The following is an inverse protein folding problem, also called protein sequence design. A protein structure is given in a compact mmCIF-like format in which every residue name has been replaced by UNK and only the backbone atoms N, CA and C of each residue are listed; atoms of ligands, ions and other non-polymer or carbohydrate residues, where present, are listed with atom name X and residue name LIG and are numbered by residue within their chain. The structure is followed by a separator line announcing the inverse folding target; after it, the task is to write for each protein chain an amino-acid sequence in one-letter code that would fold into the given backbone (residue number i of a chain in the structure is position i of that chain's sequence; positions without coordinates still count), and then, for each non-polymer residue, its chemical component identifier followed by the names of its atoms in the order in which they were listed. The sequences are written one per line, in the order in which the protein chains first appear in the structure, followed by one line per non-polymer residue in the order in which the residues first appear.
data_IF_146623884582
#
_entry.id   IF_146623884582
#
_cell.length_a   1.000
_cell.length_b   1.000
_cell.length_c   1.000
_cell.angle_alpha   90.00
_cell.angle_beta   90.00
_cell.angle_gamma   90.00
#
_symmetry.space_group_name_H-M   'P 1'
#
loop_
_entity.id
_entity.type
_entity.pdbx_description
1 polymer ?
#
# COMPACT_ATOMS: atom_id res chain seq x y z
N UNK A 1 1.93 -19.87 -4.92
CA UNK A 1 2.90 -18.65 -3.52
C UNK A 1 3.36 -18.27 -4.80
N UNK A 2 3.43 -17.33 -4.80
CA UNK A 2 4.46 -16.04 -5.96
C UNK A 2 6.09 -15.73 -5.20
N UNK A 3 7.18 -17.02 -5.55
CA UNK A 3 8.20 -17.50 -4.82
C UNK A 3 8.90 -15.96 -5.31
N UNK A 4 8.80 -15.29 -6.15
CA UNK A 4 9.65 -14.36 -7.32
C UNK A 4 9.73 -12.93 -6.58
N UNK A 5 8.75 -12.55 -5.65
CA UNK A 5 8.12 -11.26 -5.07
C UNK A 5 9.18 -11.61 -3.69
N UNK A 6 10.12 -10.46 -3.69
CA UNK A 6 10.68 -10.35 -2.66
C UNK A 6 10.35 -8.60 -1.86
N UNK A 7 9.88 -7.77 -2.43
CA UNK A 7 9.25 -6.99 -2.57
C UNK A 7 8.56 -6.72 -1.49
N UNK A 8 8.60 -5.45 -0.22
CA UNK A 8 7.38 -5.17 0.21
C UNK A 8 6.31 -4.93 -0.27
N UNK A 9 5.50 -4.71 -0.09
CA UNK A 9 4.17 -4.38 -1.27
C UNK A 9 3.04 -3.63 -0.48
N UNK A 10 2.39 -2.49 -0.48
CA UNK A 10 1.06 -2.09 -0.41
C UNK A 10 -0.03 -2.96 -0.96
N UNK A 11 -0.87 -3.62 -0.38
CA UNK A 11 -2.29 -3.98 -1.64
C UNK A 11 -3.56 -2.95 -0.76
N UNK A 12 -3.50 -2.11 -1.83
CA UNK A 12 -4.87 -1.26 -1.64
C UNK A 12 -6.17 -2.30 -2.35
N UNK A 13 -7.39 -2.24 -1.34
CA UNK A 13 -8.29 -2.95 -1.33
C UNK A 13 -9.32 -2.00 -1.46
N UNK A 14 -10.62 -2.57 -2.13
CA UNK A 14 -12.01 -2.28 -1.84
C UNK A 14 -12.56 -2.34 -0.79
N UNK A 15 -13.88 -2.46 -0.56
CA UNK A 15 -14.65 -2.66 0.64
C UNK A 15 -14.81 -4.37 0.57
N UNK A 16 -14.42 -5.01 -0.18
CA UNK A 16 -14.56 -6.23 -0.23
C UNK A 16 -13.10 -7.38 0.13
N UNK A 17 -12.44 -7.24 0.90
CA UNK A 17 -11.17 -7.67 1.20
C UNK A 17 -11.57 -9.19 0.92
N UNK A 18 -12.55 -9.63 0.52
CA UNK A 18 -12.06 -11.08 0.22
C UNK A 18 -11.89 -11.43 -0.76
N UNK A 19 -11.92 -10.36 -1.78
CA UNK A 19 -11.16 -10.18 -3.29
C UNK A 19 -9.86 -10.70 -3.86
N UNK A 20 -9.50 -9.99 -1.98
CA UNK A 20 -8.00 -9.64 -2.61
C UNK A 20 -6.95 -10.69 -1.39
N UNK A 21 -7.88 -11.82 -1.08
CA UNK A 21 -7.49 -12.82 0.08
C UNK A 21 -6.59 -13.80 -0.81
N UNK A 22 -6.32 -13.65 -1.80
CA UNK A 22 -5.50 -15.03 -2.78
C UNK A 22 -4.17 -14.01 -2.62
N UNK A 23 -4.06 -12.81 -2.81
CA UNK A 23 -2.87 -12.50 -3.07
C UNK A 23 -2.15 -12.07 -2.07
N UNK A 24 -2.62 -11.59 -0.76
CA UNK A 24 -1.98 -11.45 0.68
C UNK A 24 -1.56 -12.82 0.77
N UNK A 25 -2.25 -13.88 1.09
CA UNK A 25 -1.92 -15.52 0.77
C UNK A 25 -0.45 -16.03 -0.04
N UNK A 26 -0.59 -15.11 -0.88
CA UNK A 26 0.40 -15.78 -1.87
C UNK A 26 1.58 -14.72 -1.61
N UNK A 27 2.00 -14.14 -0.95
CA UNK A 27 2.86 -12.89 -0.37
C UNK A 27 2.67 -13.04 1.05
N UNK A 28 3.33 -14.10 2.09
CA UNK A 28 3.32 -13.54 3.38
C UNK A 28 3.96 -13.34 4.07
N UNK A 29 3.71 -12.23 4.86
CA UNK A 29 4.96 -11.56 5.61
C UNK A 29 5.24 -10.26 5.08
N UNK A 30 5.39 -9.78 3.45
CA UNK A 30 5.29 -8.89 2.81
C UNK A 30 4.28 -8.03 1.99
N UNK A 31 3.19 -8.18 2.57
CA UNK A 31 1.90 -7.48 2.72
C UNK A 31 1.22 -6.43 3.15
N UNK A 32 1.27 -5.65 3.31
CA UNK A 32 0.52 -4.04 3.94
C UNK A 32 -0.61 -3.64 3.07
N UNK A 33 -1.61 -3.75 3.80
CA UNK A 33 -2.70 -3.89 3.15
C UNK A 33 -3.91 -2.25 3.46
N UNK A 34 -4.50 -1.79 2.79
CA UNK A 34 -4.77 -0.63 3.49
C UNK A 34 -6.74 -0.57 2.25
N UNK A 35 -7.29 -0.06 2.58
CA UNK A 35 -8.69 -0.29 2.26
C UNK A 35 -8.86 1.15 1.53
N UNK A 36 -8.97 1.53 0.00
CA UNK A 36 -9.32 2.57 -0.68
C UNK A 36 -10.22 3.59 0.42
N UNK A 37 -9.98 5.02 -0.13
CA UNK A 37 -10.64 6.03 0.56
C UNK A 37 -11.85 6.55 -0.47
N UNK A 38 -11.61 5.34 -1.99
CA UNK A 38 -12.27 5.80 -3.26
C UNK A 38 -11.90 7.24 -3.56
N UNK A 39 -10.48 7.52 -3.52
CA UNK A 39 -10.29 9.22 -3.55
C UNK A 39 -8.65 8.87 -4.13
N UNK A 40 -8.26 9.16 -5.83
CA UNK A 40 -7.00 9.09 -5.90
C UNK A 40 -5.99 10.17 -5.16
N UNK A 41 -6.72 11.15 -4.37
CA UNK A 41 -5.51 11.99 -3.37
C UNK A 41 -5.28 10.97 -2.06
N UNK A 42 -6.20 10.60 -1.48
CA UNK A 42 -6.51 10.24 -0.21
C UNK A 42 -5.55 9.05 -0.70
N UNK A 43 -5.67 8.59 -1.17
CA UNK A 43 -4.98 6.74 -1.23
C UNK A 43 -3.68 7.16 -1.82
N UNK A 44 -3.28 7.87 -2.78
CA UNK A 44 -1.65 8.45 -2.95
C UNK A 44 -1.11 9.07 -2.18
N UNK A 45 -1.79 9.93 -1.28
CA UNK A 45 -1.19 10.48 0.13
C UNK A 45 -0.74 9.52 0.95
N UNK A 46 -1.32 8.47 1.06
CA UNK A 46 -1.29 7.08 2.14
C UNK A 46 0.26 6.03 1.24
N UNK A 47 -0.21 5.94 -0.15
CA UNK A 47 1.29 5.22 -0.78
C UNK A 47 2.26 5.93 -0.42
N UNK A 48 2.37 7.55 -0.60
CA UNK A 48 3.63 8.38 -0.45
C UNK A 48 4.07 7.95 1.44
N UNK A 49 3.55 8.30 2.10
CA UNK A 49 3.44 7.68 3.48
C UNK A 49 3.99 6.25 3.67
N UNK A 50 3.11 5.06 3.08
CA UNK A 50 3.60 4.09 3.29
C UNK A 50 5.25 3.80 2.49
N UNK A 51 5.46 4.36 1.22
CA UNK A 51 6.68 4.89 1.14
C UNK A 51 7.85 5.33 1.78
N UNK A 52 7.69 6.41 2.06
CA UNK A 52 8.18 7.04 3.26
C UNK A 52 8.73 6.33 4.07
N UNK A 53 8.00 5.48 4.90
CA UNK A 53 8.24 4.48 6.27
C UNK A 53 9.00 3.72 5.84
N UNK A 54 8.96 2.84 4.44
CA UNK A 54 9.15 1.73 4.69
C UNK A 54 10.97 2.03 3.93
N UNK A 55 11.22 3.26 3.14
CA UNK A 55 12.78 3.44 2.50
C UNK A 55 13.23 4.48 3.97
N UNK A 56 12.72 4.37 5.22
CA UNK A 56 13.46 4.85 6.34
C UNK A 56 13.37 6.76 5.95
N UNK A 57 12.97 7.49 5.05
CA UNK A 57 12.99 8.90 4.30
C UNK A 57 12.39 9.73 5.43
N UNK A 58 11.08 9.31 6.39
CA UNK A 58 10.65 10.18 7.39
C UNK A 58 9.27 10.61 6.73
N UNK A 59 9.37 11.84 6.81
CA UNK A 59 7.51 12.44 6.39
C UNK A 59 8.04 12.31 4.45
N UNK A 60 6.03 11.84 3.75
CA UNK A 60 7.10 12.30 2.33
C UNK A 60 6.83 13.41 1.71
N UNK A 61 7.76 14.21 0.63
CA UNK A 61 7.32 14.83 0.00
C UNK A 61 5.99 15.11 -0.93
N UNK A 62 5.44 15.58 -0.12
CA UNK A 62 3.81 16.05 -0.90
C UNK A 62 4.04 16.94 -1.81
N UNK A 63 3.31 17.04 -2.74
CA UNK A 63 2.96 18.03 -3.83
C UNK A 63 2.40 19.58 -2.81
N UNK A 64 2.60 20.72 -2.56
CA UNK A 64 1.93 21.75 -1.47
C UNK A 64 0.03 21.80 -1.92
N UNK A 65 -0.11 21.07 -3.13
CA UNK A 65 -1.78 21.05 -3.46
C UNK A 65 -2.37 19.67 -2.61
N UNK A 66 -1.41 19.07 -1.95
CA UNK A 66 -1.48 17.98 -1.30
C UNK A 66 -1.44 17.94 0.36
N UNK A 67 -0.72 18.52 1.08
CA UNK A 67 -0.59 18.78 2.23
C UNK A 67 -1.73 19.52 2.90
#
# INVERSE_FOLDING_TARGET
MAPRVQAQTLLVTGDDPAVTAPMQQALPGLVETYTTAHSAYRDGVQQARWLARWSGIGEPVLPEHWR
#
